data_IF_121245033818
#
_entry.id   IF_121245033818
#
_cell.length_a   1.000
_cell.length_b   1.000
_cell.length_c   1.000
_cell.angle_alpha   90.00
_cell.angle_beta   90.00
_cell.angle_gamma   90.00
#
_symmetry.space_group_name_H-M   'P 1'
#
loop_
_entity.id
_entity.type
_entity.pdbx_description
1 polymer ?
#
# COMPACT_ATOMS: atom_id res chain seq x y z
N UNK A 1 10.11 -12.86 8.35
CA UNK A 1 9.17 -13.74 9.03
C UNK A 1 7.80 -13.04 9.08
N UNK A 2 6.40 -13.91 8.52
CA UNK A 2 5.73 -12.64 8.41
C UNK A 2 5.21 -12.29 9.67
N UNK A 3 4.64 -11.14 9.63
CA UNK A 3 4.00 -10.52 10.79
C UNK A 3 2.52 -10.66 10.34
N UNK A 4 1.86 -11.17 9.59
CA UNK A 4 0.47 -11.28 9.68
C UNK A 4 0.53 -12.17 8.23
N UNK A 5 -0.33 -13.42 8.54
CA UNK A 5 -0.78 -14.18 7.60
C UNK A 5 -2.38 -14.43 8.03
N UNK A 6 -3.05 -14.66 6.55
CA UNK A 6 -3.97 -15.04 6.49
C UNK A 6 -4.31 -16.08 5.94
N UNK A 7 -5.30 -17.21 6.11
CA UNK A 7 -5.42 -18.51 5.69
C UNK A 7 -6.86 -19.13 5.38
N UNK A 8 -6.91 -19.26 4.04
CA UNK A 8 -8.65 -19.56 3.38
C UNK A 8 -9.32 -18.85 4.24
N UNK A 9 -9.12 -17.49 4.35
CA UNK A 9 -10.40 -16.84 4.86
C UNK A 9 -11.94 -16.99 3.89
N UNK A 10 -13.14 -17.09 4.67
CA UNK A 10 -14.75 -17.18 4.30
C UNK A 10 -15.15 -16.37 5.21
N UNK A 11 -16.14 -15.39 4.96
CA UNK A 11 -16.65 -14.98 5.31
C UNK A 11 -17.74 -14.45 4.18
N UNK A 12 -19.27 -14.32 4.85
CA UNK A 12 -20.60 -14.68 4.03
C UNK A 12 -21.35 -13.10 5.31
N UNK A 13 -22.35 -12.32 4.38
CA UNK A 13 -23.23 -11.50 4.87
C UNK A 13 -24.63 -11.94 4.17
N UNK A 14 -25.33 -13.09 4.66
CA UNK A 14 -26.36 -13.56 4.09
C UNK A 14 -26.30 -14.31 2.82
N UNK A 15 -26.38 -14.18 1.87
CA UNK A 15 -26.56 -14.76 0.60
C UNK A 15 -25.31 -14.04 -0.52
N UNK A 16 -24.14 -12.87 0.16
CA UNK A 16 -23.19 -12.36 -0.60
C UNK A 16 -22.25 -13.18 0.29
N UNK A 17 -20.99 -13.21 0.03
CA UNK A 17 -19.86 -14.11 0.01
C UNK A 17 -18.97 -12.98 -0.26
N UNK A 18 -18.41 -12.51 0.82
CA UNK A 18 -17.75 -11.29 0.97
C UNK A 18 -15.61 -11.72 0.96
N UNK A 19 -15.44 -13.13 1.14
CA UNK A 19 -14.09 -13.37 1.40
C UNK A 19 -14.12 -14.82 0.76
N UNK A 20 -13.33 -15.11 -0.04
CA UNK A 20 -14.07 -17.11 -1.09
C UNK A 20 -12.49 -17.17 -0.71
N UNK A 21 -11.94 -17.54 0.78
CA UNK A 21 -10.48 -18.42 0.93
C UNK A 21 -9.52 -17.45 0.53
N UNK A 22 -9.29 -16.37 1.31
CA UNK A 22 -7.89 -15.82 0.84
C UNK A 22 -7.30 -15.85 2.01
N UNK A 23 -6.16 -16.08 1.02
CA UNK A 23 -4.79 -16.77 1.30
C UNK A 23 -3.36 -15.40 1.49
N UNK A 24 -2.52 -14.84 2.08
CA UNK A 24 -1.08 -14.04 1.81
C UNK A 24 -0.64 -14.17 3.26
N UNK A 25 0.31 -13.50 3.13
CA UNK A 25 0.93 -12.97 4.27
C UNK A 25 1.46 -11.78 3.90
N UNK A 26 2.13 -10.63 5.25
CA UNK A 26 2.79 -9.45 5.01
C UNK A 26 3.88 -10.06 6.14
N UNK A 27 5.23 -8.81 5.13
CA UNK A 27 6.71 -9.53 6.04
C UNK A 27 6.59 -8.90 7.18
N UNK A 28 7.89 -8.66 8.15
CA UNK A 28 7.84 -7.30 8.61
C UNK A 28 8.80 -6.62 8.28
N UNK A 29 8.16 -5.30 9.05
CA UNK A 29 9.10 -4.17 8.16
C UNK A 29 8.87 -3.36 7.28
N UNK A 30 7.78 -4.36 6.47
CA UNK A 30 7.53 -3.46 5.36
C UNK A 30 6.32 -2.81 5.18
N UNK A 31 5.73 -1.68 4.08
CA UNK A 31 4.56 -1.39 4.10
C UNK A 31 4.04 -2.15 2.64
N UNK A 32 3.20 -2.43 3.04
CA UNK A 32 2.36 -3.46 2.15
C UNK A 32 0.76 -3.16 1.64
N UNK A 33 0.57 -2.89 0.30
CA UNK A 33 -0.60 -2.51 -0.26
C UNK A 33 -1.71 -3.32 -0.32
N UNK A 34 -3.18 -3.29 0.29
CA UNK A 34 -4.04 -3.94 0.47
C UNK A 34 -5.14 -3.26 -0.68
N UNK A 35 -5.33 -3.88 -2.12
CA UNK A 35 -6.20 -3.12 -3.01
C UNK A 35 -6.98 -3.92 -3.76
N UNK A 36 -7.63 -3.22 -4.45
CA UNK A 36 -8.96 -3.85 -4.84
C UNK A 36 -10.33 -2.91 -4.87
N UNK A 37 -11.17 -3.07 -5.54
CA UNK A 37 -12.67 -2.03 -5.82
C UNK A 37 -13.42 -1.90 -4.92
N UNK A 38 -14.26 -1.17 -4.43
CA UNK A 38 -15.38 -1.05 -3.47
C UNK A 38 -16.03 -2.01 -3.77
N UNK A 39 -16.49 -2.51 -2.46
CA UNK A 39 -16.83 -4.13 -2.12
C UNK A 39 -16.35 -4.90 -2.37
N UNK A 40 -14.86 -5.06 -2.92
CA UNK A 40 -14.08 -6.24 -3.09
C UNK A 40 -14.07 -7.12 -1.76
N UNK A 41 -14.11 -6.74 -0.65
CA UNK A 41 -13.60 -7.52 0.46
C UNK A 41 -12.17 -6.78 1.84
N UNK A 42 -11.72 -5.60 1.06
CA UNK A 42 -10.76 -5.29 1.89
C UNK A 42 -11.29 -5.14 3.11
N UNK A 43 -12.17 -4.00 3.81
CA UNK A 43 -12.66 -3.72 4.66
C UNK A 43 -13.40 -4.72 5.68
N UNK A 44 -14.02 -6.21 4.79
CA UNK A 44 -14.26 -7.22 5.60
C UNK A 44 -12.89 -7.84 6.24
N UNK A 45 -11.86 -7.93 5.37
CA UNK A 45 -10.29 -8.84 5.41
C UNK A 45 -10.38 -7.41 6.69
N UNK A 46 -9.56 -6.17 6.82
CA UNK A 46 -9.79 -5.17 7.71
C UNK A 46 -10.51 -5.87 8.93
N UNK A 47 -11.29 -5.98 9.30
CA UNK A 47 -12.61 -5.52 10.27
C UNK A 47 -12.36 -7.23 10.66
N UNK A 48 -12.09 -8.24 10.10
CA UNK A 48 -11.63 -10.41 10.47
C UNK A 48 -10.37 -9.38 11.52
N UNK A 49 -9.10 -8.83 10.43
CA UNK A 49 -7.95 -8.71 11.90
C UNK A 49 -8.08 -7.89 12.93
N UNK A 50 -9.13 -7.05 12.72
CA UNK A 50 -9.19 -6.09 13.86
C UNK A 50 -9.82 -6.70 15.05
N UNK A 51 -10.29 -8.09 14.71
CA UNK A 51 -11.22 -8.85 15.96
C UNK A 51 -12.87 -7.74 16.19
N UNK A 52 -12.73 -7.03 15.05
CA UNK A 52 -14.48 -6.14 14.70
C UNK A 52 -15.47 -7.48 14.68
N UNK A 53 -15.12 -8.18 13.28
CA UNK A 53 -16.30 -9.39 12.91
C UNK A 53 -15.10 -10.75 12.78
N UNK A 54 -15.83 -12.11 13.07
CA UNK A 54 -15.36 -13.01 12.97
C UNK A 54 -14.97 -13.84 11.35
N UNK A 55 -14.15 -14.68 11.00
CA UNK A 55 -14.69 -15.04 9.84
C UNK A 55 -15.47 -16.49 9.55
N UNK A 56 -16.06 -17.14 8.69
CA UNK A 56 -16.84 -17.85 9.26
C UNK A 56 -15.64 -19.36 9.31
N UNK A 57 -14.73 -18.97 8.24
CA UNK A 57 -13.55 -20.26 8.26
C UNK A 57 -12.26 -19.90 8.08
N UNK A 58 -11.56 -20.57 8.19
CA UNK A 58 -9.61 -20.03 8.04
C UNK A 58 -8.94 -19.00 9.22
N UNK A 59 -7.99 -18.65 9.40
CA UNK A 59 -7.52 -18.37 9.62
C UNK A 59 -7.00 -17.24 9.95
N UNK A 60 -6.85 -16.29 11.65
CA UNK A 60 -5.29 -15.01 11.12
C UNK A 60 -4.33 -15.56 12.06
N UNK A 61 -3.16 -15.39 11.53
CA UNK A 61 -1.87 -14.87 13.03
C UNK A 61 -1.24 -13.85 12.57
N UNK A 62 -0.97 -13.19 13.58
CA UNK A 62 -0.34 -11.79 13.99
C UNK A 62 0.75 -12.15 14.46
N UNK A 63 1.78 -11.64 14.81
CA UNK A 63 3.30 -11.42 15.49
C UNK A 63 3.72 -13.76 15.81
N UNK A 64 3.24 -14.15 14.65
CA UNK A 64 3.65 -15.38 14.47
C UNK A 64 2.44 -16.73 15.28
N UNK A 65 1.95 -15.96 15.88
CA UNK A 65 0.77 -16.43 16.85
C UNK A 65 -0.78 -16.78 16.01
N UNK A 66 -1.50 -17.34 16.22
CA UNK A 66 -3.27 -17.21 16.25
C UNK A 66 -3.52 -15.95 16.60
N UNK A 67 -4.22 -15.31 15.92
CA UNK A 67 -4.37 -13.82 16.77
C UNK A 67 -5.52 -13.90 17.86
N UNK A 68 -5.12 -13.21 18.34
CA UNK A 68 -5.59 -12.87 20.17
C UNK A 68 -6.11 -11.30 20.37
N UNK A 69 -6.41 -10.85 21.40
CA UNK A 69 -7.25 -9.59 21.19
C UNK A 69 -6.02 -9.11 22.11
N UNK A 70 -5.14 -9.31 22.72
CA UNK A 70 -3.99 -8.59 23.28
C UNK A 70 -2.78 -8.46 22.06
N UNK A 71 -3.15 -8.74 20.82
CA UNK A 71 -2.26 -8.28 20.13
C UNK A 71 -2.37 -7.00 19.19
N UNK A 72 -3.99 -6.53 19.70
CA UNK A 72 -4.43 -5.51 19.40
C UNK A 72 -3.65 -3.94 19.92
N UNK A 73 -3.26 -4.58 21.21
CA UNK A 73 -2.43 -3.30 21.92
C UNK A 73 -1.57 -3.23 21.24
N UNK A 74 -0.46 -3.65 19.94
CA UNK A 74 0.23 -3.59 19.78
C UNK A 74 -0.19 -3.13 18.00
N UNK A 75 -1.06 -3.28 17.82
CA UNK A 75 -1.90 -2.46 16.70
C UNK A 75 -2.34 -1.28 16.52
N UNK A 76 -2.20 -0.85 15.15
CA UNK A 76 -2.39 0.91 15.03
C UNK A 76 -3.64 0.43 14.01
N UNK A 77 -5.36 1.20 14.01
CA UNK A 77 -5.87 1.03 12.96
C UNK A 77 -6.49 2.43 12.85
N UNK A 78 -6.35 2.72 11.60
CA UNK A 78 -7.65 4.21 10.75
C UNK A 78 -8.49 4.03 9.96
N UNK A 79 -9.32 3.60 10.44
CA UNK A 79 -10.55 3.27 9.69
C UNK A 79 -10.88 4.27 8.29
N UNK A 80 -11.71 3.92 7.44
CA UNK A 80 -11.93 4.77 6.40
C UNK A 80 -13.32 5.88 6.47
N UNK A 81 -13.98 5.72 7.28
CA UNK A 81 -15.01 6.12 8.38
C UNK A 81 -14.14 6.80 9.32
N UNK A 82 -14.45 8.24 9.40
CA UNK A 82 -14.29 9.37 10.46
C UNK A 82 -15.15 8.96 11.69
N UNK A 83 -14.68 8.28 13.00
CA UNK A 83 -15.12 8.42 13.84
C UNK A 83 -14.24 8.99 15.34
N UNK A 84 -14.24 10.52 15.28
CA UNK A 84 -13.24 11.13 16.36
C UNK A 84 -14.56 11.47 17.55
N UNK A 85 -13.95 11.18 18.70
CA UNK A 85 -15.42 12.25 19.74
C UNK A 85 -15.28 14.00 18.81
N UNK A 86 -16.49 14.44 18.06
CA UNK A 86 -16.41 15.64 17.97
C UNK A 86 -16.35 16.59 19.01
N UNK A 87 -16.91 16.32 19.65
CA UNK A 87 -17.34 17.82 20.70
C UNK A 87 -16.21 17.61 21.73
N UNK A 88 -14.67 16.57 22.13
CA UNK A 88 -13.56 17.16 22.71
C UNK A 88 -12.72 17.95 21.97
N UNK A 89 -11.67 18.07 22.85
CA UNK A 89 -10.54 19.08 22.00
C UNK A 89 -9.84 18.07 21.48
N UNK A 90 -8.91 18.49 20.49
CA UNK A 90 -7.68 17.58 19.82
C UNK A 90 -7.05 17.00 20.31
N UNK A 91 -6.75 17.97 21.49
CA UNK A 91 -5.56 16.99 22.33
C UNK A 91 -6.13 16.37 23.39
N UNK A 92 -7.25 16.22 23.98
CA UNK A 92 -8.26 15.11 24.69
C UNK A 92 -8.12 14.45 24.06
N UNK A 93 -8.70 13.97 22.27
CA UNK A 93 -9.21 12.60 22.20
C UNK A 93 -7.60 12.39 21.70
N UNK A 94 -6.51 13.26 21.37
CA UNK A 94 -5.45 12.09 21.52
C UNK A 94 -4.65 11.74 21.87
N UNK A 95 -5.10 12.03 23.65
CA UNK A 95 -4.52 11.68 24.68
C UNK A 95 -5.15 10.66 25.20
N UNK A 96 -6.68 10.53 24.83
CA UNK A 96 -7.63 9.24 24.99
C UNK A 96 -7.08 8.34 24.21
N UNK A 97 -6.92 8.19 23.10
CA UNK A 97 -6.66 6.83 21.89
C UNK A 97 -4.96 6.62 22.80
N UNK A 98 -4.20 7.53 23.21
CA UNK A 98 -2.75 7.30 23.51
C UNK A 98 -2.95 6.24 24.93
N UNK A 99 -3.87 6.52 25.92
CA UNK A 99 -4.16 6.14 27.32
C UNK A 99 -5.06 4.47 26.49
N UNK A 100 -5.42 4.69 25.77
CA UNK A 100 -6.57 3.12 25.24
C UNK A 100 -4.76 2.74 24.99
N UNK A 101 -4.09 2.65 24.20
CA UNK A 101 -3.01 2.11 23.91
C UNK A 101 -1.65 1.37 24.99
N UNK A 102 -1.72 2.28 26.61
CA UNK A 102 -1.17 2.00 27.32
C UNK A 102 -0.35 2.58 27.63
N UNK A 103 -0.11 4.22 27.08
CA UNK A 103 0.60 5.31 27.59
C UNK A 103 -0.06 5.72 28.97
N UNK A 104 0.60 6.41 29.81
CA UNK A 104 0.51 6.92 30.76
C UNK A 104 -0.59 8.56 30.64
N UNK A 105 -1.51 9.12 31.39
CA UNK A 105 -2.23 10.29 30.62
C UNK A 105 -0.95 11.12 30.41
N UNK A 106 -0.13 11.52 31.22
CA UNK A 106 1.01 12.82 31.04
C UNK A 106 1.79 12.58 29.58
N UNK A 107 2.59 11.40 29.55
CA UNK A 107 2.83 10.41 28.38
C UNK A 107 1.91 10.44 26.91
N UNK A 108 0.90 10.14 27.22
CA UNK A 108 0.26 10.62 26.35
C UNK A 108 -0.07 11.84 25.77
N UNK A 109 -0.82 12.62 26.61
CA UNK A 109 -0.93 14.05 26.17
C UNK A 109 0.92 14.52 25.62
N UNK A 110 2.18 14.22 26.38
CA UNK A 110 3.25 14.85 25.57
C UNK A 110 3.31 14.55 24.35
N UNK A 111 3.05 13.27 23.99
CA UNK A 111 3.41 12.69 22.45
C UNK A 111 2.21 13.14 21.89
N UNK A 112 0.72 13.59 21.93
CA UNK A 112 -0.01 14.00 21.70
C UNK A 112 0.41 15.56 21.05
N UNK A 113 0.92 16.75 22.43
CA UNK A 113 1.86 17.48 21.49
C UNK A 113 2.79 17.32 20.53
N UNK A 114 3.89 16.32 20.68
CA UNK A 114 5.41 16.66 19.68
C UNK A 114 4.34 15.53 18.54
N UNK A 115 2.85 14.61 18.55
CA UNK A 115 2.59 14.38 16.84
C UNK A 115 1.86 15.61 16.16
N UNK A 116 1.44 16.35 17.49
CA UNK A 116 0.20 17.81 16.59
C UNK A 116 1.35 18.82 15.93
N UNK A 117 3.15 18.74 16.88
CA UNK A 117 3.81 19.53 15.46
C UNK A 117 4.51 18.90 14.50
N UNK A 118 4.55 17.41 14.14
CA UNK A 118 5.16 17.06 13.53
C UNK A 118 3.94 16.57 12.36
N UNK A 119 2.80 16.69 12.38
CA UNK A 119 1.98 17.16 11.22
C UNK A 119 1.50 18.11 11.29
N UNK A 120 2.53 19.20 11.26
CA UNK A 120 2.03 20.90 11.31
C UNK A 120 0.75 21.35 11.83
N UNK A 121 0.11 20.75 12.97
CA UNK A 121 -1.11 21.46 13.59
C UNK A 121 -1.27 21.85 14.96
N UNK A 122 -0.03 22.29 15.43
CA UNK A 122 0.18 22.71 17.00
C UNK A 122 -1.08 23.48 17.44
N UNK A 123 -1.08 24.10 16.56
CA UNK A 123 -1.78 25.41 16.92
C UNK A 123 -3.74 25.10 17.17
N UNK A 124 -4.27 23.65 16.57
CA UNK A 124 -5.08 23.25 17.14
C UNK A 124 -5.05 22.55 18.39
N UNK A 125 -4.13 22.35 19.05
CA UNK A 125 -4.47 21.36 20.17
C UNK A 125 -5.64 21.90 21.48
N UNK A 126 -5.67 22.85 20.87
CA UNK A 126 -7.22 23.21 22.34
C UNK A 126 -8.84 23.42 21.70
N UNK A 127 -8.62 23.44 19.95
CA UNK A 127 -9.58 23.49 19.47
C UNK A 127 -10.45 21.92 19.51
N UNK A 128 -12.21 22.29 19.60
CA UNK A 128 -12.97 21.01 18.98
C UNK A 128 -12.56 20.36 17.92
N UNK A 129 -12.70 19.05 17.88
CA UNK A 129 -12.43 18.57 16.65
C UNK A 129 -13.68 18.67 15.39
N UNK A 130 -14.82 19.20 15.94
CA UNK A 130 -15.59 19.50 15.22
C UNK A 130 -15.51 20.89 14.18
N UNK A 131 -14.29 21.54 14.71
CA UNK A 131 -13.81 22.70 14.12
C UNK A 131 -12.82 22.61 13.12
N UNK A 132 -12.51 21.10 13.12
CA UNK A 132 -11.15 20.88 11.88
C UNK A 132 -12.33 20.82 10.21
N UNK A 133 -11.26 21.35 9.40
CA UNK A 133 -11.15 20.99 8.08
C UNK A 133 -10.62 19.78 7.69
N UNK A 134 -11.18 18.92 6.88
CA UNK A 134 -11.70 17.49 6.64
C UNK A 134 -10.40 17.06 6.63
N UNK A 135 -9.38 17.58 5.81
CA UNK A 135 -7.74 17.48 5.62
C UNK A 135 -7.06 17.16 7.05
N UNK A 136 -7.48 18.86 7.89
CA UNK A 136 -6.93 18.69 9.58
C UNK A 136 -7.54 17.83 10.79
N UNK A 137 -8.62 17.09 10.17
CA UNK A 137 -8.99 15.95 11.02
C UNK A 137 -8.36 14.80 10.42
N UNK A 138 -7.69 14.50 9.11
CA UNK A 138 -6.91 13.34 8.91
C UNK A 138 -6.06 13.39 9.30
N UNK A 139 -5.00 14.12 9.17
CA UNK A 139 -4.19 14.77 9.92
C UNK A 139 -3.65 14.19 11.38
N UNK A 140 -5.01 14.86 12.02
CA UNK A 140 -4.91 14.65 13.43
C UNK A 140 -5.45 12.95 13.56
N UNK A 141 -6.23 12.23 12.72
CA UNK A 141 -6.12 10.35 13.25
C UNK A 141 -5.34 9.73 12.50
N UNK A 142 -4.39 10.61 11.81
CA UNK A 142 -3.22 9.48 11.27
C UNK A 142 -2.15 9.71 12.45
N UNK A 143 -1.84 11.10 13.14
CA UNK A 143 -1.26 11.28 14.45
C UNK A 143 -2.00 10.14 15.60
N UNK A 144 -2.73 10.29 16.02
CA UNK A 144 -3.54 10.00 17.14
C UNK A 144 -2.78 7.99 16.98
N UNK A 145 -3.34 7.59 15.60
CA UNK A 145 -2.47 6.24 15.14
C UNK A 145 -1.18 5.91 15.59
N UNK A 146 -0.72 6.79 15.07
CA UNK A 146 1.25 6.56 15.16
C UNK A 146 1.63 7.20 16.37
N UNK A 147 0.73 7.41 16.75
CA UNK A 147 1.49 8.18 18.12
C UNK A 147 1.97 7.11 19.02
N UNK A 148 1.43 6.15 19.39
CA UNK A 148 1.62 4.69 19.91
C UNK A 148 2.35 4.31 19.65
N UNK A 149 2.99 4.26 18.33
CA UNK A 149 4.43 3.37 17.93
C UNK A 149 4.09 1.95 17.58
N UNK A 150 2.82 1.80 17.02
CA UNK A 150 1.93 -0.01 16.72
C UNK A 150 3.30 -0.96 15.99
N UNK A 151 3.34 -1.84 16.48
CA UNK A 151 4.07 -2.63 15.44
C UNK A 151 3.77 -2.97 14.22
N UNK A 152 2.20 -3.00 14.08
CA UNK A 152 1.82 -3.67 13.08
C UNK A 152 0.36 -2.33 12.63
N UNK A 153 0.39 -1.69 11.58
CA UNK A 153 -0.71 -0.26 11.50
C UNK A 153 -1.55 -0.81 9.92
N UNK A 154 -2.48 -0.46 10.76
CA UNK A 154 -3.52 -0.72 9.27
C UNK A 154 -4.38 0.54 9.13
N UNK A 155 -4.09 1.25 7.70
CA UNK A 155 -4.17 2.14 7.14
C UNK A 155 -5.69 2.29 6.49
N UNK A 156 -6.53 2.53 6.35
CA UNK A 156 -7.76 2.75 5.52
C UNK A 156 -7.79 3.89 4.91
N UNK A 157 -7.53 3.64 3.87
CA UNK A 157 -7.74 4.76 2.54
C UNK A 157 -7.05 6.61 3.54
N UNK A 158 -5.85 6.66 3.79
CA UNK A 158 -5.06 7.48 4.98
C UNK A 158 -5.25 9.06 4.40
N UNK A 159 -4.82 8.75 2.93
CA UNK A 159 -4.55 10.15 1.81
C UNK A 159 -6.10 10.79 1.59
N UNK A 160 -7.28 9.79 1.47
CA UNK A 160 -8.56 10.52 0.51
C UNK A 160 -8.81 12.18 1.96
N UNK A 161 -8.83 12.85 0.25
CA UNK A 161 -9.40 14.50 1.11
C UNK A 161 -8.48 15.29 1.41
N UNK A 162 -7.11 14.64 1.46
CA UNK A 162 -5.49 15.32 1.53
C UNK A 162 -4.87 15.92 0.59
N UNK A 163 -4.16 16.75 0.40
CA UNK A 163 -3.81 18.11 -0.77
C UNK A 163 -2.52 16.92 -1.02
N UNK A 164 -1.70 16.67 -2.26
CA UNK A 164 -0.67 16.74 -2.63
C UNK A 164 0.49 17.24 -1.56
N UNK A 165 0.77 17.79 -1.16
CA UNK A 165 1.79 18.43 0.01
C UNK A 165 1.80 17.68 1.12
N UNK A 166 0.07 17.56 1.81
CA UNK A 166 -0.27 16.56 3.01
C UNK A 166 0.05 14.83 2.82
N UNK A 167 -0.37 14.69 1.58
CA UNK A 167 0.38 13.62 1.12
C UNK A 167 1.61 13.17 0.86
N UNK A 168 2.18 13.75 0.77
CA UNK A 168 3.79 13.61 0.91
C UNK A 168 3.95 13.72 2.22
N UNK A 169 3.93 14.56 2.90
CA UNK A 169 4.01 14.33 4.41
C UNK A 169 3.88 12.85 5.42
N UNK A 170 2.54 12.43 4.76
CA UNK A 170 1.98 10.97 5.15
C UNK A 170 2.70 10.01 4.53
N UNK A 171 2.98 10.35 3.38
CA UNK A 171 4.43 8.80 2.75
C UNK A 171 5.93 9.08 3.52
N UNK A 172 6.20 10.38 3.80
CA UNK A 172 6.93 10.05 4.56
C UNK A 172 7.25 9.65 5.88
N UNK A 173 5.53 9.61 6.67
CA UNK A 173 5.54 9.37 8.42
C UNK A 173 5.79 7.43 8.08
N UNK A 174 5.37 7.61 6.69
CA UNK A 174 5.05 5.84 6.42
C UNK A 174 6.66 4.99 5.99
N UNK A 175 7.05 6.00 5.46
CA UNK A 175 8.57 5.63 5.04
C UNK A 175 9.45 5.85 6.20
N UNK A 176 9.38 6.55 7.33
CA UNK A 176 10.17 6.59 8.28
C UNK A 176 9.62 5.53 9.25
N UNK A 177 8.31 5.11 9.54
CA UNK A 177 8.13 3.84 10.26
C UNK A 177 8.44 2.57 9.46
N UNK A 178 8.84 2.31 8.15
CA UNK A 178 9.38 1.50 7.69
C UNK A 178 11.02 1.05 7.69
N UNK A 179 11.29 2.13 7.75
CA UNK A 179 13.09 2.25 8.16
C UNK A 179 13.32 1.78 9.97
N UNK A 180 12.59 2.23 10.52
CA UNK A 180 12.23 1.50 12.09
C UNK A 180 11.98 0.17 12.14
N UNK A 181 11.50 -0.55 11.04
CA UNK A 181 11.31 -1.49 10.91
C UNK A 181 9.55 -2.67 11.17
N UNK A 182 9.14 -1.27 11.34
CA UNK A 182 7.17 -0.95 11.58
C UNK A 182 6.62 -1.49 10.69
N UNK A 183 5.75 -2.29 10.55
CA UNK A 183 5.08 -2.81 8.98
C UNK A 183 3.59 -2.04 9.42
N UNK A 184 3.41 -1.65 7.84
CA UNK A 184 2.41 -1.09 7.87
C UNK A 184 1.39 -1.87 6.38
N UNK A 185 -0.18 -1.99 6.50
CA UNK A 185 -1.23 -2.16 5.84
C UNK A 185 -1.88 -1.45 5.20
N UNK A 186 -1.50 -0.68 4.35
CA UNK A 186 -2.02 0.46 3.53
C UNK A 186 -3.46 -0.14 2.13
N UNK A 187 -4.55 0.21 2.80
CA UNK A 187 -5.48 -0.25 2.20
C UNK A 187 -5.58 1.25 0.86
N UNK A 188 -5.85 0.88 -0.39
CA UNK A 188 -5.59 2.50 -1.14
C UNK A 188 -6.19 1.79 -2.92
N UNK A 189 -6.77 2.81 -3.37
CA UNK A 189 -7.14 2.47 -4.80
C UNK A 189 -6.36 3.26 -5.48
N UNK A 190 -5.02 4.12 -4.62
CA UNK A 190 -4.15 4.74 -5.40
C UNK A 190 -3.22 4.39 -6.26
N UNK A 191 -3.00 3.91 -7.55
CA UNK A 191 -1.98 2.82 -7.92
C UNK A 191 -0.59 3.61 -7.79
N UNK A 192 -0.61 4.55 -8.37
CA UNK A 192 0.31 5.52 -8.33
C UNK A 192 1.64 5.64 -6.86
N UNK A 193 0.56 5.76 -5.71
CA UNK A 193 1.18 5.08 -4.12
C UNK A 193 1.68 4.19 -3.97
N UNK A 194 0.70 3.08 -4.54
CA UNK A 194 1.43 1.66 -3.98
C UNK A 194 2.48 1.62 -4.77
N UNK A 195 3.19 1.99 -5.86
CA UNK A 195 4.43 2.19 -6.41
C UNK A 195 5.38 2.48 -6.18
N UNK A 196 4.93 3.70 -5.52
CA UNK A 196 5.73 4.75 -4.42
C UNK A 196 6.12 4.26 -3.41
N UNK A 197 5.38 3.38 -2.60
CA UNK A 197 5.59 3.22 -1.04
C UNK A 197 5.56 1.56 -0.66
N UNK A 198 4.72 1.06 -1.41
CA UNK A 198 4.64 -0.78 -1.34
C UNK A 198 5.93 -1.28 -1.34
N UNK A 199 6.36 -2.46 -0.65
CA UNK A 199 7.47 -3.34 -1.11
C UNK A 199 6.34 -4.37 -1.58
N UNK A 200 4.99 -4.85 -1.32
CA UNK A 200 4.28 -6.28 -1.08
C UNK A 200 2.80 -5.81 -1.74
N UNK A 201 1.87 -5.98 -2.27
CA UNK A 201 0.96 -6.19 -2.40
C UNK A 201 -0.29 -7.30 -2.97
N UNK A 202 -1.11 -7.09 -1.96
CA UNK A 202 -2.41 -7.91 -2.69
C UNK A 202 -3.48 -7.19 -3.01
N UNK A 203 -3.90 -7.77 -4.39
CA UNK A 203 -5.29 -7.64 -4.93
C UNK A 203 -6.23 -8.03 -4.74
N UNK A 204 -7.49 -7.73 -4.13
CA UNK A 204 -8.99 -8.68 -3.81
C UNK A 204 -9.80 -8.22 -4.95
N UNK A 205 -9.90 -8.71 -5.38
CA UNK A 205 -11.71 -8.37 -6.25
C UNK A 205 -12.88 -9.87 -6.27
N UNK A 206 -13.97 -9.46 -5.70
CA UNK A 206 -15.15 -10.32 -5.59
C UNK A 206 -14.61 -11.27 -4.41
N UNK A 207 -13.88 -10.78 -3.00
CA UNK A 207 -13.72 -11.79 -2.16
C UNK A 207 -12.75 -12.54 -2.19
N UNK A 208 -11.86 -12.61 -3.81
CA UNK A 208 -10.82 -13.55 -3.87
C UNK A 208 -9.41 -12.48 -4.29
N UNK A 209 -8.46 -13.68 -3.83
CA UNK A 209 -6.92 -12.52 -3.87
C UNK A 209 -6.79 -13.24 -5.18
N UNK A 210 -6.39 -11.83 -6.49
CA UNK A 210 -6.33 -12.55 -7.81
C UNK A 210 -4.97 -11.48 -8.07
N UNK A 211 -4.23 -10.90 -7.13
CA UNK A 211 -2.82 -10.70 -7.40
C UNK A 211 -1.70 -10.67 -6.03
N UNK A 212 -1.23 -11.42 -5.95
CA UNK A 212 -0.12 -10.84 -4.66
C UNK A 212 1.31 -11.49 -4.74
N UNK A 213 2.48 -10.16 -4.24
CA UNK A 213 3.53 -10.36 -4.19
C UNK A 213 3.99 -9.05 -4.26
N UNK A 214 5.43 -9.14 -4.38
CA UNK A 214 6.45 -7.55 -4.24
C UNK A 214 5.70 -7.19 -5.72
N UNK A 215 5.27 -5.32 -5.50
CA UNK A 215 5.55 -4.86 -6.57
C UNK A 215 6.29 -4.88 -7.47
N UNK A 216 7.26 -5.25 -7.52
CA UNK A 216 8.38 -5.04 -8.72
C UNK A 216 8.33 -6.91 -9.37
N UNK A 217 8.15 -7.80 -8.62
CA UNK A 217 7.57 -8.88 -8.92
C UNK A 217 6.38 -8.55 -10.13
N UNK A 218 5.06 -8.31 -8.90
CA UNK A 218 3.80 -8.29 -10.11
C UNK A 218 3.85 -7.45 -11.03
N UNK A 219 4.85 -6.59 -11.37
CA UNK A 219 4.92 -5.53 -12.10
C UNK A 219 5.56 -6.07 -13.53
N UNK A 220 6.46 -7.01 -13.23
CA UNK A 220 7.43 -7.94 -14.02
C UNK A 220 6.70 -8.71 -14.54
N UNK A 221 5.88 -9.64 -14.05
CA UNK A 221 4.98 -10.91 -14.37
C UNK A 221 3.46 -10.32 -15.17
N UNK A 222 3.28 -9.07 -15.32
CA UNK A 222 2.31 -8.38 -16.07
C UNK A 222 2.83 -7.52 -17.12
N UNK A 223 4.33 -7.46 -17.18
CA UNK A 223 4.80 -6.58 -17.99
C UNK A 223 4.82 -6.99 -19.73
N UNK A 224 4.75 -6.54 -20.94
CA UNK A 224 4.90 -6.62 -22.01
C UNK A 224 6.74 -7.23 -21.87
N UNK A 225 7.57 -8.30 -22.68
CA UNK A 225 8.38 -8.29 -23.33
C UNK A 225 9.07 -7.14 -24.13
N UNK A 226 9.12 -5.86 -23.06
CA UNK A 226 9.52 -4.62 -23.91
C UNK A 226 10.53 -3.83 -23.25
N UNK A 227 11.42 -3.15 -24.10
CA UNK A 227 12.10 -2.21 -23.05
C UNK A 227 12.49 -0.83 -24.11
N UNK A 228 13.08 -0.09 -23.49
CA UNK A 228 13.19 1.64 -24.10
C UNK A 228 14.29 1.78 -23.85
N UNK A 229 15.05 2.26 -24.86
CA UNK A 229 16.31 2.61 -25.51
C UNK A 229 16.71 3.85 -25.43
N UNK A 230 17.70 4.57 -24.87
CA UNK A 230 18.37 6.14 -25.54
C UNK A 230 19.60 5.66 -26.04
N UNK A 231 19.57 6.66 -26.95
CA UNK A 231 21.08 6.48 -27.69
C UNK A 231 20.97 7.76 -28.64
N UNK A 232 22.16 7.25 -29.53
CA UNK A 232 22.20 7.95 -30.87
C UNK A 232 22.51 7.00 -32.01
N UNK A 233 22.36 7.13 -33.31
CA UNK A 233 22.45 6.64 -34.65
C UNK A 233 21.33 6.02 -34.91
N UNK A 234 21.77 4.99 -36.09
CA UNK A 234 20.88 4.06 -35.79
C UNK A 234 20.65 2.40 -35.36
N UNK A 235 19.75 2.28 -34.65
CA UNK A 235 19.02 1.03 -34.43
C UNK A 235 20.05 -0.05 -34.72
N UNK A 236 20.68 -0.96 -35.06
CA UNK A 236 21.03 -2.32 -35.63
C UNK A 236 19.95 -3.09 -35.56
N UNK A 237 19.85 -3.73 -36.38
CA UNK A 237 18.87 -5.25 -36.46
C UNK A 237 19.42 -6.07 -35.51
N UNK A 238 18.53 -6.94 -34.66
CA UNK A 238 19.02 -8.20 -33.99
C UNK A 238 17.99 -9.31 -33.92
N UNK A 239 18.11 -10.39 -33.72
CA UNK A 239 17.18 -11.65 -33.67
C UNK A 239 16.47 -11.36 -32.46
N UNK A 240 17.02 -10.96 -31.70
CA UNK A 240 16.65 -10.51 -30.05
C UNK A 240 15.42 -9.33 -30.07
N UNK A 241 14.90 -9.13 -30.85
CA UNK A 241 13.91 -7.63 -30.91
C UNK A 241 13.16 -8.24 -32.33
N UNK A 242 11.96 -8.22 -32.38
CA UNK A 242 10.90 -8.50 -32.66
C UNK A 242 10.01 -7.58 -33.73
N UNK A 243 9.98 -6.12 -32.51
CA UNK A 243 9.66 -4.81 -33.21
C UNK A 243 10.39 -3.55 -32.33
N UNK A 244 10.22 -2.48 -33.20
CA UNK A 244 10.74 -1.37 -32.69
C UNK A 244 10.07 0.08 -33.22
N UNK A 245 9.88 0.74 -32.34
CA UNK A 245 8.99 1.72 -31.82
C UNK A 245 9.61 2.72 -31.99
N UNK A 246 9.67 4.19 -33.06
CA UNK A 246 10.54 5.55 -32.43
C UNK A 246 9.48 6.60 -31.49
N UNK A 247 10.17 6.50 -30.73
CA UNK A 247 9.28 7.51 -29.57
C UNK A 247 9.53 9.04 -29.75
N UNK A 248 10.84 8.69 -30.04
CA UNK A 248 11.43 10.13 -29.98
C UNK A 248 12.74 10.16 -30.84
N UNK A 249 13.36 11.12 -31.10
CA UNK A 249 14.59 11.42 -31.76
C UNK A 249 15.60 10.52 -30.96
N UNK A 250 16.36 9.73 -31.39
CA UNK A 250 17.22 8.84 -30.34
C UNK A 250 16.26 7.95 -28.76
N UNK A 251 15.05 7.98 -29.46
CA UNK A 251 14.28 7.25 -28.21
C UNK A 251 13.58 5.59 -28.86
N UNK A 252 13.86 4.88 -28.54
CA UNK A 252 12.88 4.01 -28.95
C UNK A 252 12.70 2.27 -28.15
N UNK A 253 11.63 2.15 -28.13
CA UNK A 253 10.94 1.57 -27.92
C UNK A 253 11.07 -0.11 -28.43
N UNK A 254 11.28 -1.14 -27.96
CA UNK A 254 11.58 -2.22 -28.56
C UNK A 254 10.70 -3.39 -27.87
N UNK A 255 10.13 -4.10 -28.71
CA UNK A 255 9.33 -5.38 -28.31
C UNK A 255 10.76 -6.52 -28.74
N UNK A 256 10.92 -7.29 -27.01
CA UNK A 256 11.63 -8.50 -27.83
C UNK A 256 11.31 -9.74 -28.33
N UNK A 257 11.68 -10.60 -28.83
CA UNK A 257 11.38 -11.84 -29.24
C UNK A 257 11.11 -12.44 -28.25
N UNK A 258 10.64 -14.13 -28.72
CA UNK A 258 10.04 -14.88 -27.65
C UNK A 258 11.46 -15.54 -27.13
N UNK A 259 11.39 -15.74 -25.83
CA UNK A 259 12.42 -16.16 -25.08
C UNK A 259 13.51 -15.27 -24.31
N UNK A 260 13.23 -14.12 -25.27
CA UNK A 260 14.56 -13.20 -25.09
C UNK A 260 14.47 -12.37 -23.84
N UNK A 261 15.35 -12.48 -23.03
CA UNK A 261 15.17 -11.56 -21.87
C UNK A 261 15.77 -10.14 -22.15
N UNK A 262 15.69 -9.31 -21.40
CA UNK A 262 16.19 -7.67 -21.73
C UNK A 262 17.28 -7.85 -21.95
N UNK A 263 18.53 -8.32 -20.57
CA UNK A 263 19.90 -8.48 -20.37
C UNK A 263 20.63 -9.22 -21.89
N UNK A 264 20.10 -10.33 -22.46
CA UNK A 264 20.18 -10.86 -23.49
C UNK A 264 19.96 -9.57 -24.95
N UNK A 265 18.95 -8.69 -25.13
CA UNK A 265 18.65 -8.07 -25.85
C UNK A 265 19.66 -7.19 -25.90
N UNK A 266 19.92 -6.04 -24.17
CA UNK A 266 21.14 -5.47 -24.47
C UNK A 266 22.54 -5.91 -25.36
N UNK A 267 22.80 -7.22 -24.86
CA UNK A 267 24.37 -7.58 -24.95
C UNK A 267 24.32 -7.63 -26.62
N UNK A 268 23.18 -8.45 -27.30
CA UNK A 268 22.66 -8.36 -28.94
C UNK A 268 23.05 -7.33 -29.46
N UNK A 269 22.36 -5.78 -29.06
CA UNK A 269 22.38 -4.34 -29.39
C UNK A 269 23.98 -4.28 -29.51
N UNK A 270 24.64 -4.18 -28.51
CA UNK A 270 26.00 -3.81 -27.75
C UNK A 270 27.13 -4.30 -28.63
N UNK A 271 26.92 -5.65 -29.04
CA UNK A 271 27.48 -6.60 -29.75
C UNK A 271 27.11 -5.98 -31.25
N UNK A 272 26.31 -5.23 -31.80
CA UNK A 272 26.05 -5.32 -33.08
C UNK A 272 26.50 -3.95 -33.33
N UNK A 273 27.11 -3.03 -32.43
CA UNK A 273 27.58 -1.85 -32.65
C UNK A 273 26.46 -0.36 -32.24
N UNK A 274 24.83 -0.71 -31.17
CA UNK A 274 24.37 0.32 -30.89
C UNK A 274 25.24 1.23 -29.90
N UNK A 275 24.65 2.57 -30.30
CA UNK A 275 25.45 3.61 -29.12
C UNK A 275 24.37 3.48 -28.00
N UNK A 276 24.10 2.95 -26.97
CA UNK A 276 23.06 3.13 -25.65
C UNK A 276 23.66 3.72 -24.65
N UNK A 277 22.83 4.91 -24.35
CA UNK A 277 23.12 5.88 -23.21
C UNK A 277 22.56 5.32 -22.25
N UNK A 278 21.09 5.02 -22.61
CA UNK A 278 20.36 4.32 -21.03
C UNK A 278 19.17 3.52 -21.76
N UNK A 279 19.04 1.98 -20.78
CA UNK A 279 18.20 0.87 -21.37
C UNK A 279 17.34 0.54 -20.18
N UNK A 280 16.14 0.75 -20.18
CA UNK A 280 15.04 0.71 -19.10
C UNK A 280 13.95 -0.81 -19.95
N UNK A 281 14.08 -1.83 -19.04
CA UNK A 281 12.56 -2.78 -18.63
C UNK A 281 11.75 -2.06 -19.16
N UNK A 282 10.65 -2.24 -19.47
CA UNK A 282 9.16 -1.50 -19.33
C UNK A 282 8.93 -2.49 -18.77
N UNK A 283 8.02 -1.53 -17.69
CA UNK A 283 7.56 -2.42 -16.20
C UNK A 283 6.17 -1.54 -16.72
N UNK A 284 4.87 -2.71 -16.59
CA UNK A 284 3.58 -2.24 -16.61
C UNK A 284 3.46 -1.54 -15.38
N UNK A 285 2.79 0.05 -15.33
CA UNK A 285 1.82 0.25 -14.34
C UNK A 285 0.94 -0.30 -13.38
N UNK A 286 1.07 -0.48 -12.34
CA UNK A 286 0.09 -1.16 -11.43
C UNK A 286 -1.11 -0.85 -11.71
N UNK A 287 -1.51 0.88 -12.22
CA UNK A 287 -3.17 0.91 -12.48
C UNK A 287 -3.09 0.24 -13.99
N UNK A 288 -2.69 -0.59 -14.71
CA UNK A 288 -3.23 -0.71 -15.99
C UNK A 288 -2.76 -2.90 -15.34
N UNK A 289 -2.29 -2.75 -14.48
CA UNK A 289 -2.20 -4.27 -13.56
C UNK A 289 -4.23 -4.56 -13.76
N UNK A 290 -4.03 -3.31 -12.34
CA UNK A 290 -5.24 -3.41 -11.68
C UNK A 290 -6.71 -3.51 -12.74
N UNK A 291 -6.91 -2.78 -14.11
CA UNK A 291 -7.80 -2.30 -14.97
C UNK A 291 -8.12 -3.81 -15.68
N UNK A 292 -6.49 -4.10 -16.28
CA UNK A 292 -6.83 -6.15 -17.00
C UNK A 292 -7.35 -7.03 -15.71
N UNK A 293 -6.76 -6.84 -14.83
CA UNK A 293 -7.04 -8.18 -13.65
C UNK A 293 -8.77 -7.86 -13.46
N UNK A 294 -9.10 -6.74 -13.17
CA UNK A 294 -10.42 -6.56 -12.49
C UNK A 294 -11.27 -6.61 -13.59
N UNK A 295 -11.09 -6.54 -15.13
CA UNK A 295 -11.64 -7.24 -16.82
C UNK A 295 -12.13 -8.39 -16.65
N UNK A 296 -10.68 -9.06 -16.50
CA UNK A 296 -10.63 -10.59 -16.51
C UNK A 296 -11.70 -11.53 -15.71
N UNK A 297 -11.66 -10.82 -14.51
CA UNK A 297 -12.76 -11.99 -13.60
C UNK A 297 -13.96 -11.12 -13.85
N UNK A 298 -14.78 -9.72 -14.69
CA UNK A 298 -15.85 -9.55 -15.26
C UNK A 298 -16.15 -10.23 -16.54
N UNK A 299 -15.36 -11.12 -16.98
CA UNK A 299 -16.05 -11.63 -18.30
C UNK A 299 -16.19 -13.48 -17.87
#
# INVERSE_FOLDING_TARGET
MPILAFRDLVKSYGQTLALCGVTFEVQSGEIFGLLGPNGAGKSTLIRILMDIIRPDSGEVCVFGEPRRREHLDRMGYLPEERGIYTKLTVLDVMTYFGTLKGLTRAGARQRAAEWLERVELPQVSTWKVDRLSKGMSQKVQIASVLMSDPELCVLDEPTTGLDPVNVRMVQDLLLERRQRGRTTILSTHHMNQVEALCDGVALINKGRLVVYGTVDEVRRRHSLPEVRVYGSGVLPRVPEISGVVDEAAGVWRLMLSDGTGPADALTALVRAGARIDRYEPMLAPMEDIFLRVVREEAA
#
